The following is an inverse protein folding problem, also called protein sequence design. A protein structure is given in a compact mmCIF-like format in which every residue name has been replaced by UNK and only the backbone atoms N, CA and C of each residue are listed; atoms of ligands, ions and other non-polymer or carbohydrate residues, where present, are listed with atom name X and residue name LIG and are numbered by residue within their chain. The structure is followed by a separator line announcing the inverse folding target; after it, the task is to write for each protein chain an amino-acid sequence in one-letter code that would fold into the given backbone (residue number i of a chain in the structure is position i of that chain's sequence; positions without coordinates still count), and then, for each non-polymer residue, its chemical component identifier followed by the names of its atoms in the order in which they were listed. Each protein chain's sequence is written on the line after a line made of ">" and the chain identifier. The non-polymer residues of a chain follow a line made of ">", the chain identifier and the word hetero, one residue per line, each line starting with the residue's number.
data_IF_073451520644
#
_entry.id   IF_073451520644
#
_cell.length_a   1.000
_cell.length_b   1.000
_cell.length_c   1.000
_cell.angle_alpha   90.00
_cell.angle_beta   90.00
_cell.angle_gamma   90.00
#
_symmetry.space_group_name_H-M   'P 1'
#
loop_
_entity.id
_entity.type
_entity.pdbx_description
1 polymer ?
#
# COMPACT_ATOMS: atom_id res chain seq x y z
N UNK A 1 0.40 -30.83 -27.36
CA UNK A 1 1.49 -30.61 -25.82
C UNK A 1 1.55 -29.66 -25.08
N UNK A 2 2.57 -28.77 -26.49
CA UNK A 2 3.39 -27.68 -25.88
C UNK A 2 2.45 -26.25 -25.80
N UNK A 3 1.39 -26.33 -26.33
CA UNK A 3 0.56 -25.28 -26.20
C UNK A 3 -0.31 -25.35 -25.03
N UNK A 4 -0.96 -26.43 -24.25
CA UNK A 4 -1.69 -26.92 -22.97
C UNK A 4 -0.96 -26.04 -22.22
N UNK A 5 0.45 -26.40 -21.73
CA UNK A 5 1.16 -25.85 -20.50
C UNK A 5 1.66 -24.47 -20.82
N UNK A 6 1.68 -23.90 -22.49
CA UNK A 6 1.81 -22.45 -22.26
C UNK A 6 0.55 -21.59 -21.49
N UNK A 7 -0.42 -22.15 -21.90
CA UNK A 7 -1.30 -21.72 -21.59
C UNK A 7 -1.77 -21.40 -19.96
N UNK A 8 -1.63 -22.80 -19.49
CA UNK A 8 -1.76 -23.23 -18.12
C UNK A 8 -0.63 -22.01 -17.22
N UNK A 9 0.56 -21.77 -17.77
CA UNK A 9 1.93 -20.90 -17.18
C UNK A 9 1.38 -19.19 -17.77
N UNK A 10 0.48 -19.30 -18.68
CA UNK A 10 0.15 -17.74 -18.79
C UNK A 10 -1.14 -17.26 -18.13
N UNK A 11 -2.35 -18.02 -18.05
CA UNK A 11 -3.40 -18.08 -17.49
C UNK A 11 -2.59 -17.72 -15.31
N UNK A 12 -1.68 -18.63 -14.88
CA UNK A 12 -1.30 -18.71 -13.93
C UNK A 12 -0.47 -17.33 -13.60
N UNK A 13 0.44 -16.87 -14.46
CA UNK A 13 1.32 -15.60 -14.70
C UNK A 13 -0.29 -14.57 -14.31
N UNK A 14 -1.43 -14.40 -14.93
CA UNK A 14 -2.52 -13.48 -15.12
C UNK A 14 -3.29 -13.36 -14.01
N UNK A 15 -3.34 -14.59 -12.77
CA UNK A 15 -3.72 -14.54 -12.05
C UNK A 15 -2.93 -14.02 -10.70
N UNK A 16 -1.71 -13.91 -10.98
CA UNK A 16 -0.93 -13.50 -10.24
C UNK A 16 -0.36 -12.37 -10.33
N UNK A 17 -0.84 -11.76 -11.11
CA UNK A 17 -0.48 -10.05 -12.14
C UNK A 17 -1.72 -9.36 -11.26
N UNK A 18 -2.74 -10.02 -11.62
CA UNK A 18 -4.30 -9.46 -11.04
C UNK A 18 -4.08 -9.33 -9.21
N UNK A 19 -3.64 -10.18 -8.70
CA UNK A 19 -3.40 -10.33 -7.12
C UNK A 19 -2.55 -9.20 -6.76
N UNK A 20 -1.26 -9.43 -7.22
CA UNK A 20 -0.47 -8.18 -6.88
C UNK A 20 -0.93 -6.48 -7.69
N UNK A 21 -2.09 -6.40 -8.01
CA UNK A 21 -2.72 -5.06 -8.41
C UNK A 21 -3.79 -5.21 -7.64
N UNK A 22 -3.98 -5.98 -6.70
CA UNK A 22 -5.06 -5.67 -5.29
C UNK A 22 -6.32 -6.14 -6.30
N UNK A 23 -6.89 -6.53 -7.66
CA UNK A 23 -7.29 -7.29 -7.97
C UNK A 23 -8.07 -8.56 -8.02
N UNK A 24 -8.51 -8.59 -6.67
CA UNK A 24 -8.81 -10.02 -6.18
C UNK A 24 -10.03 -11.15 -6.34
N UNK A 25 -10.90 -10.03 -7.11
CA UNK A 25 -12.08 -11.01 -7.38
C UNK A 25 -11.55 -11.52 -8.92
N UNK A 26 -11.19 -10.73 -9.67
CA UNK A 26 -10.63 -10.97 -11.19
C UNK A 26 -9.63 -12.20 -11.15
N UNK A 27 -8.62 -11.83 -10.33
CA UNK A 27 -7.57 -13.22 -9.68
C UNK A 27 -8.63 -14.36 -9.62
N UNK A 28 -9.62 -14.16 -8.71
CA UNK A 28 -10.40 -15.75 -8.55
C UNK A 28 -11.03 -16.29 -9.30
N UNK A 29 -11.31 -15.28 -10.38
CA UNK A 29 -11.98 -15.75 -11.51
C UNK A 29 -11.12 -16.48 -12.72
N UNK A 30 -9.77 -16.32 -12.22
CA UNK A 30 -8.66 -16.78 -13.66
C UNK A 30 -8.50 -18.00 -13.19
N UNK A 31 -8.35 -18.23 -11.71
CA UNK A 31 -7.86 -19.37 -10.89
C UNK A 31 -9.15 -20.15 -10.94
N UNK A 32 -10.63 -19.67 -11.11
CA UNK A 32 -11.42 -20.91 -10.84
C UNK A 32 -11.51 -21.35 -12.49
N UNK A 33 -10.93 -20.62 -13.54
CA UNK A 33 -11.04 -21.17 -15.04
C UNK A 33 -9.57 -22.17 -15.19
N UNK A 34 -8.13 -21.91 -13.91
CA UNK A 34 -7.30 -22.61 -14.48
C UNK A 34 -7.63 -23.76 -13.30
N UNK A 35 -8.26 -23.91 -12.39
CA UNK A 35 -8.58 -24.86 -11.38
C UNK A 35 -9.05 -26.32 -12.20
N UNK A 36 -10.51 -25.82 -13.36
CA UNK A 36 -10.68 -26.39 -14.04
C UNK A 36 -10.15 -27.26 -15.54
N UNK A 37 -9.20 -26.28 -15.35
CA UNK A 37 -8.28 -27.02 -16.68
C UNK A 37 -7.62 -27.76 -16.57
N UNK A 38 -6.77 -27.48 -15.71
CA UNK A 38 -5.44 -28.11 -14.99
C UNK A 38 -5.36 -28.23 -13.39
N UNK A 39 -6.72 -29.48 -12.77
CA UNK A 39 -6.84 -29.55 -11.30
C UNK A 39 -5.82 -30.28 -10.92
N UNK A 40 -4.46 -30.77 -11.22
CA UNK A 40 -3.34 -31.16 -10.98
C UNK A 40 -2.16 -30.30 -10.18
N UNK A 41 -2.70 -28.77 -10.56
CA UNK A 41 -1.68 -27.38 -10.33
C UNK A 41 -1.98 -27.33 -9.12
N UNK A 42 -0.74 -27.97 -7.82
CA UNK A 42 -1.05 -27.19 -6.84
C UNK A 42 -0.70 -26.24 -6.16
N UNK A 43 0.26 -25.30 -6.72
CA UNK A 43 0.52 -24.11 -6.99
C UNK A 43 -0.45 -23.31 -7.14
N UNK A 44 -1.42 -23.23 -8.30
CA UNK A 44 -2.40 -22.45 -8.23
C UNK A 44 -3.89 -22.63 -7.32
N UNK A 45 -3.90 -23.96 -6.76
CA UNK A 45 -4.60 -24.23 -5.50
C UNK A 45 -4.45 -23.18 -4.05
N UNK A 46 -2.92 -23.40 -3.65
CA UNK A 46 -2.23 -22.50 -2.70
C UNK A 46 -3.14 -20.80 -3.30
N UNK A 47 -2.59 -20.47 -4.77
CA UNK A 47 -2.26 -18.89 -4.76
C UNK A 47 -4.30 -18.51 -4.68
N UNK A 48 -5.18 -19.83 -5.15
CA UNK A 48 -6.58 -19.08 -5.55
C UNK A 48 -6.78 -18.69 -3.65
N UNK A 49 -6.58 -20.41 -2.87
CA UNK A 49 -7.13 -19.99 -1.16
C UNK A 49 -6.16 -18.75 -1.02
N UNK A 50 -5.17 -18.08 -1.14
CA UNK A 50 -4.91 -17.05 -1.03
C UNK A 50 -5.20 -15.84 -1.17
N UNK A 51 -5.81 -16.00 -2.60
CA UNK A 51 -6.48 -14.63 -3.59
C UNK A 51 -8.19 -14.68 -3.13
N UNK A 52 -9.17 -15.69 -2.31
CA UNK A 52 -10.15 -15.94 -1.91
C UNK A 52 -9.69 -15.11 -0.45
N UNK A 53 -8.77 -15.51 0.45
CA UNK A 53 -8.91 -14.83 1.66
C UNK A 53 -8.47 -13.59 1.65
N UNK A 54 -7.83 -12.86 0.52
CA UNK A 54 -7.66 -11.15 0.22
C UNK A 54 -9.58 -10.80 -0.05
N UNK A 55 -10.15 -11.47 -0.91
CA UNK A 55 -10.96 -11.11 -1.14
C UNK A 55 -12.19 -11.13 -0.57
N UNK A 56 -12.58 -11.81 0.55
CA UNK A 56 -12.91 -12.35 1.65
C UNK A 56 -12.97 -10.90 3.13
N UNK A 57 -11.48 -10.79 2.76
CA UNK A 57 -10.85 -9.63 3.97
C UNK A 57 -11.56 -7.96 3.27
N UNK A 58 -11.12 -8.15 2.18
CA UNK A 58 -11.91 -6.55 1.75
C UNK A 58 -13.39 -6.15 1.59
N UNK A 59 -13.76 -7.26 1.27
CA UNK A 59 -15.25 -7.27 1.14
C UNK A 59 -15.97 -7.44 2.81
N UNK A 60 -15.85 -7.97 3.52
CA UNK A 60 -15.72 -8.23 5.27
C UNK A 60 -15.47 -7.03 6.11
N UNK A 61 -13.77 -6.58 6.04
CA UNK A 61 -13.60 -6.19 7.15
C UNK A 61 -12.80 -7.22 8.36
N UNK A 62 -13.03 -8.46 8.11
CA UNK A 62 -12.89 -9.47 9.05
C UNK A 62 -11.46 -9.68 9.03
N UNK A 63 -10.45 -9.22 9.77
CA UNK A 63 -8.97 -9.97 9.94
C UNK A 63 -8.67 -10.29 11.04
N UNK A 64 -7.78 -11.74 11.13
CA UNK A 64 -7.59 -12.07 12.44
C UNK A 64 -6.24 -11.23 12.93
N UNK A 65 -6.80 -10.57 13.41
CA UNK A 65 -5.44 -9.66 13.89
C UNK A 65 -4.59 -10.04 15.18
N UNK A 66 -4.93 -11.03 15.61
CA UNK A 66 -4.28 -11.67 16.70
C UNK A 66 -3.17 -11.88 16.32
N UNK A 67 -3.47 -13.06 14.79
CA UNK A 67 -2.39 -13.51 13.82
C UNK A 67 -1.59 -12.25 13.48
N UNK A 68 -2.14 -11.34 12.90
CA UNK A 68 -1.69 -10.31 11.97
C UNK A 68 -0.35 -9.69 13.06
N UNK A 69 -0.58 -9.50 14.18
CA UNK A 69 0.40 -8.97 15.70
C UNK A 69 1.26 -10.02 15.17
N UNK A 70 1.52 -11.59 15.30
CA UNK A 70 2.57 -12.62 15.58
C UNK A 70 2.99 -12.42 14.03
N UNK A 71 2.74 -12.44 13.11
CA UNK A 71 3.34 -12.10 11.94
C UNK A 71 4.07 -11.07 11.85
N UNK A 72 3.72 -9.47 11.99
CA UNK A 72 3.98 -8.58 12.30
C UNK A 72 5.59 -8.63 13.25
N UNK A 73 5.40 -9.27 14.14
CA UNK A 73 6.31 -9.78 15.41
C UNK A 73 7.41 -10.42 15.23
N UNK A 74 7.45 -11.32 13.91
CA UNK A 74 8.43 -12.37 13.41
C UNK A 74 8.79 -12.39 11.64
N UNK A 75 8.46 -10.58 11.61
CA UNK A 75 8.95 -10.52 10.23
C UNK A 75 9.62 -8.89 9.89
N UNK A 76 10.91 -8.65 9.78
CA UNK A 76 11.54 -7.56 9.89
C UNK A 76 11.70 -7.66 7.86
N UNK A 77 11.40 -6.56 7.23
CA UNK A 77 10.31 -5.45 8.01
C UNK A 77 8.52 -6.23 7.92
N UNK A 78 7.82 -6.02 8.55
CA UNK A 78 6.57 -6.36 8.94
C UNK A 78 5.65 -6.10 7.38
N UNK A 79 5.80 -6.12 6.79
CA UNK A 79 5.27 -6.26 5.49
C UNK A 79 4.28 -7.22 5.34
N UNK A 80 2.45 -7.10 5.75
CA UNK A 80 1.86 -7.77 5.91
C UNK A 80 1.20 -8.23 4.46
N UNK A 81 0.90 -9.90 3.89
CA UNK A 81 -0.32 -9.43 2.44
C UNK A 81 -1.48 -9.54 3.42
N UNK A 82 -2.10 -8.62 3.05
CA UNK A 82 -3.80 -8.48 3.57
C UNK A 82 -4.20 -7.46 2.29
N UNK A 83 -5.54 -7.69 2.53
CA UNK A 83 -6.46 -6.79 1.40
C UNK A 83 -6.33 -5.32 1.95
N UNK A 84 -6.75 -4.62 1.75
CA UNK A 84 -7.55 -3.51 2.07
C UNK A 84 -9.13 -3.23 1.97
N UNK A 85 -9.57 -2.85 3.23
CA UNK A 85 -11.14 -2.77 3.54
C UNK A 85 -11.38 -1.18 3.93
N UNK A 86 -12.66 -1.04 3.01
CA UNK A 86 -12.90 0.37 3.46
C UNK A 86 -14.72 -0.23 3.74
N UNK A 87 -14.80 0.25 4.95
CA UNK A 87 -16.09 0.49 5.70
C UNK A 87 -17.19 1.60 5.04
N UNK A 88 -18.29 1.43 6.12
CA UNK A 88 -19.06 2.82 5.70
C UNK A 88 -18.52 4.41 6.24
N UNK A 89 -17.55 4.41 5.47
CA UNK A 89 -16.77 6.14 5.62
C UNK A 89 -16.86 6.99 4.42
N UNK A 90 -16.66 7.95 4.32
CA UNK A 90 -16.19 8.81 3.15
C UNK A 90 -15.37 10.07 3.28
N UNK A 91 -14.52 10.54 2.77
CA UNK A 91 -13.96 11.35 2.70
C UNK A 91 -14.47 12.56 1.84
N UNK A 92 -15.09 13.70 2.98
CA UNK A 92 -15.78 15.10 2.92
C UNK A 92 -15.12 16.64 3.25
N UNK A 93 -15.25 17.18 2.32
CA UNK A 93 -14.62 18.62 2.76
C UNK A 93 -15.29 18.69 3.85
N UNK A 94 -14.46 19.66 4.97
CA UNK A 94 -14.97 20.19 6.22
C UNK A 94 -14.66 21.95 5.54
N UNK A 95 -15.33 22.54 6.83
CA UNK A 95 -15.34 24.31 6.49
C UNK A 95 -14.40 25.00 6.96
N UNK A 96 -13.20 24.28 7.60
CA UNK A 96 -11.81 24.95 8.58
C UNK A 96 -10.94 23.55 8.26
N UNK A 97 -11.07 22.62 7.95
CA UNK A 97 -9.48 21.47 7.73
C UNK A 97 -9.51 20.84 6.52
N UNK A 98 -10.06 21.45 5.35
CA UNK A 98 -9.78 20.44 4.13
C UNK A 98 -10.74 19.11 3.89
N UNK A 99 -10.21 18.45 4.31
CA UNK A 99 -10.79 17.15 3.86
C UNK A 99 -10.98 16.15 5.76
N UNK A 100 -12.09 15.45 5.87
CA UNK A 100 -12.27 15.03 6.76
C UNK A 100 -13.23 13.48 6.34
N UNK A 101 -12.89 12.27 7.27
CA UNK A 101 -13.14 11.48 7.38
C UNK A 101 -14.66 11.34 8.17
N UNK A 102 -15.82 10.60 7.66
CA UNK A 102 -17.13 10.60 7.91
C UNK A 102 -17.26 9.79 7.93
N UNK A 103 -18.63 9.02 9.07
CA UNK A 103 -18.90 7.55 8.81
C UNK A 103 -20.40 7.87 7.82
N UNK A 104 -20.80 6.69 7.00
CA UNK A 104 -22.09 7.14 6.05
C UNK A 104 -23.06 6.81 6.60
N UNK A 105 -23.04 5.78 7.50
CA UNK A 105 -24.33 5.04 8.68
C UNK A 105 -23.86 4.97 9.79
N UNK A 106 -24.98 4.61 10.85
CA UNK A 106 -24.27 4.68 12.01
C UNK A 106 -23.42 3.00 12.94
N UNK A 107 -22.48 3.79 13.15
CA UNK A 107 -21.46 2.71 13.81
C UNK A 107 -21.47 2.05 15.01
N UNK A 108 -21.47 1.11 15.42
CA UNK A 108 -20.66 0.53 16.82
C UNK A 108 -19.41 0.98 17.23
N UNK A 109 -19.41 0.87 18.33
CA UNK A 109 -17.83 0.70 19.49
C UNK A 109 -17.49 -0.57 19.44
N UNK A 110 -16.06 -0.27 18.18
CA UNK A 110 -15.58 -1.79 17.89
C UNK A 110 -15.65 -2.27 16.53
N UNK A 111 -16.60 -1.87 15.82
CA UNK A 111 -16.78 -1.81 14.37
C UNK A 111 -15.37 -1.31 13.63
N UNK A 112 -14.88 -1.99 12.50
CA UNK A 112 -13.83 -1.64 11.49
C UNK A 112 -14.74 -0.66 10.51
N UNK A 113 -13.70 0.28 10.54
CA UNK A 113 -14.10 1.12 9.90
C UNK A 113 -13.03 1.33 8.11
N UNK A 114 -11.95 1.24 8.42
CA UNK A 114 -11.29 0.47 7.40
C UNK A 114 -10.21 0.10 8.10
N UNK A 115 -9.38 -0.48 7.03
CA UNK A 115 -8.03 -1.28 7.18
C UNK A 115 -7.21 -0.91 5.72
N UNK A 116 -6.47 -0.38 5.61
CA UNK A 116 -5.55 -0.35 4.85
C UNK A 116 -4.00 0.14 4.79
N UNK A 117 -3.20 -0.02 3.69
CA UNK A 117 -1.83 -0.08 3.87
C UNK A 117 -1.20 1.18 3.90
N UNK A 118 -0.30 2.14 4.68
CA UNK A 118 0.14 3.60 4.68
C UNK A 118 1.13 3.30 3.16
N UNK A 119 0.81 5.09 2.91
CA UNK A 119 0.83 5.43 1.48
C UNK A 119 3.18 5.17 1.43
N UNK A 120 3.68 5.20 2.63
CA UNK A 120 5.23 4.95 2.27
C UNK A 120 5.20 4.77 4.04
N UNK A 121 6.38 3.51 4.41
CA UNK A 121 6.64 3.14 5.98
C UNK A 121 8.16 2.95 5.71
N UNK A 122 8.89 3.36 6.69
CA UNK A 122 10.43 2.96 6.99
C UNK A 122 10.37 2.66 8.15
N UNK A 123 11.02 1.50 8.85
CA UNK A 123 11.05 0.64 9.22
C UNK A 123 12.66 0.93 10.18
N UNK A 124 12.98 0.95 11.30
CA UNK A 124 13.87 1.09 12.50
C UNK A 124 14.98 -0.31 12.44
N UNK A 125 15.84 -0.97 11.39
CA UNK A 125 16.31 -1.78 11.63
C UNK A 125 17.18 -2.20 13.02
N UNK A 126 16.65 -2.93 14.06
CA UNK A 126 17.13 -3.26 15.49
C UNK A 126 18.78 -4.06 15.35
N UNK A 127 18.51 -4.34 14.43
CA UNK A 127 19.70 -5.43 14.06
C UNK A 127 20.99 -5.24 13.30
N UNK A 128 20.76 -3.19 13.48
CA UNK A 128 22.05 -2.72 12.99
C UNK A 128 22.45 -3.41 11.39
N UNK A 129 22.37 -3.91 10.10
CA UNK A 129 22.75 -4.31 9.71
C UNK A 129 22.64 -3.22 8.23
N UNK A 130 21.65 -2.15 8.76
CA UNK A 130 21.94 -1.02 7.76
C UNK A 130 23.01 -0.10 8.38
N UNK A 131 24.07 0.38 7.60
CA UNK A 131 24.96 1.56 7.97
C UNK A 131 24.58 2.40 7.78
N UNK A 132 23.30 2.23 6.72
CA UNK A 132 22.74 3.81 5.84
C UNK A 132 21.95 4.64 7.16
N UNK A 133 22.42 5.52 7.56
CA UNK A 133 22.50 6.65 8.31
C UNK A 133 21.69 7.86 7.31
N UNK A 134 20.51 7.78 7.10
CA UNK A 134 19.77 8.69 5.89
C UNK A 134 19.52 9.86 6.43
N UNK A 135 20.13 10.79 5.84
CA UNK A 135 20.24 12.41 6.08
C UNK A 135 19.61 13.44 5.12
N UNK A 136 18.83 13.77 5.71
CA UNK A 136 17.90 15.39 5.04
C UNK A 136 18.32 16.25 5.52
N UNK A 137 18.92 17.74 5.07
CA UNK A 137 19.51 18.87 5.61
C UNK A 137 18.49 20.04 4.55
N UNK A 138 17.79 20.40 5.13
CA UNK A 138 16.71 21.43 4.54
C UNK A 138 17.61 22.60 4.69
N UNK A 139 18.08 23.39 3.51
CA UNK A 139 19.46 24.55 3.90
C UNK A 139 18.50 26.03 4.06
N UNK A 140 17.68 25.88 3.26
CA UNK A 140 16.76 27.51 3.83
C UNK A 140 16.30 27.30 5.47
N UNK A 141 15.81 26.25 5.72
CA UNK A 141 15.48 26.22 7.21
C UNK A 141 16.44 26.50 8.68
N UNK A 142 17.39 25.47 7.91
CA UNK A 142 18.56 25.31 8.83
C UNK A 142 18.12 23.84 9.57
N UNK A 143 17.05 23.18 9.06
CA UNK A 143 16.48 22.03 10.24
C UNK A 143 16.99 20.57 9.74
N UNK A 144 17.37 19.36 10.07
CA UNK A 144 17.86 18.23 10.03
C UNK A 144 17.25 17.27 10.26
N UNK A 145 16.78 16.46 9.02
CA UNK A 145 15.93 15.32 9.54
C UNK A 145 16.77 13.99 9.50
N UNK A 146 17.03 12.86 10.65
CA UNK A 146 17.96 11.30 10.04
C UNK A 146 16.51 10.34 10.48
N UNK A 147 17.64 9.19 9.75
CA UNK A 147 17.27 7.94 10.24
C UNK A 147 16.14 7.58 9.66
N UNK A 148 15.14 6.93 10.27
CA UNK A 148 13.68 6.63 9.75
C UNK A 148 12.67 7.80 8.87
N UNK A 149 13.07 9.16 9.46
CA UNK A 149 12.31 10.16 9.12
C UNK A 149 12.56 10.21 7.89
N UNK A 150 14.32 10.53 7.65
CA UNK A 150 14.55 10.90 6.33
C UNK A 150 14.84 9.89 5.25
N UNK A 151 14.14 8.43 5.74
CA UNK A 151 14.31 7.20 4.89
C UNK A 151 12.54 7.56 4.24
N UNK A 152 11.73 8.10 4.93
CA UNK A 152 10.07 8.03 5.01
C UNK A 152 9.92 8.96 4.13
N UNK A 153 10.64 10.50 3.94
CA UNK A 153 10.82 11.32 3.23
C UNK A 153 11.52 11.03 1.54
N UNK A 154 12.90 10.53 1.86
CA UNK A 154 12.75 9.79 0.85
C UNK A 154 12.03 8.58 -0.43
N UNK A 155 11.15 7.94 1.00
CA UNK A 155 10.38 6.99 -0.03
C UNK A 155 8.99 7.65 -0.61
N UNK A 156 9.30 8.47 -0.01
CA UNK A 156 7.72 9.21 -0.33
C UNK A 156 8.06 9.70 -1.74
N UNK A 157 8.98 10.64 -1.94
CA UNK A 157 9.70 11.38 -3.38
C UNK A 157 9.59 10.63 -4.20
N UNK A 158 10.64 8.93 -4.31
CA UNK A 158 11.22 7.87 -4.73
C UNK A 158 9.64 7.48 -5.47
N UNK A 159 8.83 7.36 -4.99
CA UNK A 159 7.31 6.75 -4.87
C UNK A 159 6.51 7.80 -6.08
N UNK A 160 6.21 9.24 -5.37
CA UNK A 160 5.61 10.03 -6.66
C UNK A 160 6.04 10.60 -7.54
N UNK A 161 7.50 10.52 -7.81
CA UNK A 161 8.88 10.61 -9.19
C UNK A 161 8.42 9.57 -9.98
N UNK A 162 8.55 8.55 -9.59
CA UNK A 162 7.70 7.14 -9.80
C UNK A 162 6.82 6.95 -10.49
N UNK A 163 5.95 7.51 -9.92
CA UNK A 163 4.01 7.81 -10.13
C UNK A 163 3.58 8.73 -10.71
N UNK A 164 3.58 10.10 -11.01
CA UNK A 164 3.60 11.11 -11.12
C UNK A 164 1.91 11.36 -11.00
N UNK A 165 1.05 10.48 -11.11
CA UNK A 165 -0.31 10.40 -10.84
C UNK A 165 -0.89 10.27 -9.74
N UNK A 166 0.09 9.84 -8.52
CA UNK A 166 -0.52 10.29 -7.36
C UNK A 166 -0.10 11.70 -6.53
N UNK A 167 0.78 12.54 -7.44
CA UNK A 167 1.27 13.58 -7.19
C UNK A 167 -0.21 14.69 -6.72
N UNK A 168 -1.39 14.67 -7.60
CA UNK A 168 -2.67 15.83 -6.89
C UNK A 168 -3.04 15.28 -6.17
N UNK A 169 -3.64 13.66 -5.45
CA UNK A 169 -3.62 13.55 -4.19
C UNK A 169 -2.95 13.47 -3.01
N UNK A 170 -1.62 13.58 -3.33
CA UNK A 170 -0.75 14.17 -2.14
C UNK A 170 -0.61 14.90 -1.54
N UNK A 171 -0.26 15.80 -3.28
CA UNK A 171 -0.43 17.53 -2.61
C UNK A 171 -1.70 18.08 -1.97
N UNK A 172 -2.55 17.51 -2.56
CA UNK A 172 -3.98 18.11 -1.85
C UNK A 172 -4.54 17.71 -0.62
N UNK A 173 -3.31 17.10 0.49
CA UNK A 173 -3.71 16.85 1.64
C UNK A 173 -2.98 18.01 2.19
N UNK A 174 -4.03 18.46 3.74
CA UNK A 174 -4.27 19.47 4.32
C UNK A 174 -3.12 19.69 4.77
N UNK A 175 -2.16 21.23 4.72
CA UNK A 175 -0.53 21.64 4.82
C UNK A 175 -0.77 22.66 6.03
N UNK A 176 -1.54 22.81 6.56
CA UNK A 176 -1.78 23.95 7.59
C UNK A 176 -1.72 25.43 7.26
N UNK A 177 -0.54 26.15 7.82
CA UNK A 177 -0.02 27.07 7.28
C UNK A 177 1.21 27.40 6.82
N UNK A 178 1.58 26.34 5.93
CA UNK A 178 3.15 25.75 5.37
C UNK A 178 2.69 26.63 3.91
N UNK A 179 3.77 27.40 3.47
CA UNK A 179 3.32 28.05 1.71
C UNK A 179 4.25 27.23 1.59
N UNK A 180 3.95 26.39 0.07
CA UNK A 180 4.69 25.65 -0.92
C UNK A 180 5.76 26.44 -1.16
N UNK A 181 6.97 25.73 -1.76
CA UNK A 181 8.12 26.48 -2.40
C UNK A 181 7.49 27.46 -3.71
N UNK A 182 8.11 28.13 -4.41
CA UNK A 182 6.87 28.77 -5.60
C UNK A 182 8.32 27.65 -6.74
N UNK A 183 9.27 27.72 -6.91
CA UNK A 183 10.35 27.17 -7.33
C UNK A 183 9.95 25.63 -7.59
N UNK A 184 9.89 25.05 -8.72
CA UNK A 184 9.83 23.60 -8.79
C UNK A 184 10.79 22.61 -9.00
N UNK A 185 12.07 23.14 -9.73
CA UNK A 185 13.03 22.98 -10.45
C UNK A 185 14.87 24.06 -10.19
N UNK A 186 15.42 23.21 -9.47
CA UNK A 186 16.70 24.44 -9.88
C UNK A 186 17.44 23.15 -10.79
N UNK A 187 18.43 23.92 -11.98
CA UNK A 187 19.38 23.09 -12.84
C UNK A 187 18.78 21.85 -13.17
N UNK A 188 17.54 21.51 -13.48
CA UNK A 188 16.63 20.81 -13.41
C UNK A 188 16.33 19.10 -12.60
N UNK A 189 17.42 20.28 -11.53
CA UNK A 189 16.60 18.63 -10.64
C UNK A 189 15.33 19.44 -9.94
N UNK A 190 14.44 18.50 -9.42
CA UNK A 190 12.88 18.88 -8.73
C UNK A 190 13.91 19.40 -7.36
N UNK A 191 13.01 20.45 -6.93
CA UNK A 191 13.41 21.22 -5.77
C UNK A 191 12.13 20.24 -4.51
N UNK A 192 12.50 19.75 -3.75
CA UNK A 192 12.03 18.60 -2.49
C UNK A 192 11.53 19.77 -1.68
N UNK A 193 10.43 19.79 -0.89
CA UNK A 193 10.60 20.79 0.43
C UNK A 193 10.06 20.31 1.45
N UNK A 194 10.52 19.52 2.39
CA UNK A 194 10.91 18.98 3.52
C UNK A 194 10.09 19.20 4.49
#
# INVERSE_FOLDING_TARGET
>A
MANDDSLEKALFRKSQALYYLHRFEESCEVHKVLSKAYPNNTAAKSEFNRATARLAEGQSGKYPFRQLQREATNRHPPRLDRATYIGPVSVRPTESHGRGLFTTEAVRAGDLLFCEKAFAHAFHDEAGNSSDLSLLMNLETQTMTMGTQAELISLIVQKLYKNPSLMPTFTDLYHGSYTPVGISKVDGIPVVDT
#
